data_IF_611928562220
#
_entry.id   IF_611928562220
#
_cell.length_a   1.000
_cell.length_b   1.000
_cell.length_c   1.000
_cell.angle_alpha   90.00
_cell.angle_beta   90.00
_cell.angle_gamma   90.00
#
_symmetry.space_group_name_H-M   'P 1'
#
loop_
_entity.id
_entity.type
_entity.pdbx_description
1 polymer ?
#
# COMPACT_ATOMS: atom_id res chain seq x y z
N UNK A 1 46.26 -14.48 -29.16
CA UNK A 1 45.58 -14.16 -29.18
C UNK A 1 45.10 -13.63 -28.48
N UNK A 2 44.65 -11.95 -29.21
CA UNK A 2 44.14 -10.70 -28.34
C UNK A 2 42.65 -10.77 -27.99
N UNK A 3 42.30 -10.79 -27.08
CA UNK A 3 40.73 -11.00 -26.81
C UNK A 3 40.48 -9.04 -27.07
N UNK A 4 39.65 -9.03 -27.64
CA UNK A 4 39.61 -7.12 -28.03
C UNK A 4 37.87 -7.63 -27.32
N UNK A 5 37.52 -7.15 -26.15
CA UNK A 5 36.70 -6.43 -25.88
C UNK A 5 36.50 -4.71 -26.01
N UNK A 6 35.47 -4.65 -27.26
CA UNK A 6 34.78 -3.65 -27.36
C UNK A 6 33.83 -3.18 -25.90
N UNK A 7 33.82 -2.02 -25.26
CA UNK A 7 33.07 -1.77 -24.05
C UNK A 7 32.08 -0.91 -24.77
N UNK A 8 31.22 -1.70 -25.78
CA UNK A 8 30.13 -1.41 -25.68
C UNK A 8 29.07 -1.56 -24.42
N UNK A 9 28.92 -0.36 -22.95
CA UNK A 9 28.14 0.26 -23.14
C UNK A 9 26.76 -1.13 -22.36
N UNK A 10 27.34 -1.83 -21.28
CA UNK A 10 26.80 -2.80 -20.62
C UNK A 10 25.50 -1.81 -20.18
N UNK A 11 24.08 -2.00 -20.39
CA UNK A 11 23.48 -1.51 -19.90
C UNK A 11 22.75 -2.26 -18.83
N UNK A 12 23.05 -2.26 -17.11
CA UNK A 12 22.60 -2.58 -16.18
C UNK A 12 20.67 -2.51 -16.25
N UNK A 13 20.23 -3.17 -16.13
CA UNK A 13 18.53 -2.71 -16.40
C UNK A 13 18.40 -3.11 -14.76
N UNK A 14 18.39 -2.08 -13.48
CA UNK A 14 18.33 -2.66 -12.41
C UNK A 14 16.67 -2.42 -12.25
N UNK A 15 15.99 -3.87 -12.32
CA UNK A 15 14.45 -3.79 -12.33
C UNK A 15 14.16 -3.61 -10.65
N UNK A 16 13.86 -2.35 -10.48
CA UNK A 16 13.53 -2.64 -8.92
C UNK A 16 11.95 -2.96 -8.74
N UNK A 17 11.97 -4.22 -8.31
CA UNK A 17 10.67 -5.17 -8.21
C UNK A 17 10.02 -4.51 -6.83
N UNK A 18 9.11 -3.14 -7.12
CA UNK A 18 8.45 -2.54 -5.74
C UNK A 18 7.56 -4.18 -5.48
N UNK A 19 7.77 -4.52 -4.57
CA UNK A 19 7.00 -6.49 -3.87
C UNK A 19 6.03 -5.33 -3.05
N UNK A 20 4.70 -5.03 -4.30
CA UNK A 20 3.10 -4.37 -3.62
C UNK A 20 3.28 -5.68 -2.59
N UNK A 21 3.36 -5.97 -1.34
CA UNK A 21 2.71 -6.85 -0.69
C UNK A 21 1.38 -6.37 -0.71
N UNK A 22 0.37 -7.48 -0.98
CA UNK A 22 -0.82 -7.74 -0.93
C UNK A 22 -1.37 -7.32 -0.30
N UNK A 23 -2.08 -6.45 0.56
CA UNK A 23 -2.55 -6.18 1.90
C UNK A 23 -3.92 -7.60 2.13
N UNK A 24 -4.03 -8.29 2.43
CA UNK A 24 -4.74 -9.49 2.99
C UNK A 24 -5.50 -9.34 4.02
N UNK A 25 -6.84 -8.69 3.99
CA UNK A 25 -7.34 -8.65 5.36
C UNK A 25 -8.37 -9.74 6.03
N UNK A 26 -8.01 -10.93 5.41
CA UNK A 26 -8.98 -11.77 5.68
C UNK A 26 -9.05 -12.86 6.25
N UNK A 27 -7.58 -12.31 7.32
CA UNK A 27 -7.35 -13.18 8.50
C UNK A 27 -8.01 -12.11 9.80
N UNK A 28 -8.02 -10.88 9.59
CA UNK A 28 -8.44 -10.19 10.55
C UNK A 28 -10.14 -9.84 10.45
N UNK A 29 -10.85 -9.70 11.76
CA UNK A 29 -12.18 -9.42 12.03
C UNK A 29 -12.51 -7.84 13.23
N UNK A 30 -13.65 -7.01 13.10
CA UNK A 30 -14.37 -6.85 13.71
C UNK A 30 -13.29 -5.37 13.33
N UNK A 31 -12.93 -4.36 13.85
CA UNK A 31 -12.50 -3.28 13.85
C UNK A 31 -11.21 -3.49 12.92
N UNK A 32 -10.85 -4.56 13.37
CA UNK A 32 -9.13 -4.48 12.82
C UNK A 32 -9.39 -4.35 11.39
N UNK A 33 -10.03 -5.31 10.59
CA UNK A 33 -10.56 -5.73 8.94
C UNK A 33 -11.15 -4.31 8.91
N UNK A 34 -11.76 -3.63 9.69
CA UNK A 34 -12.26 -2.37 8.72
C UNK A 34 -11.23 -1.70 8.89
N UNK A 35 -10.42 -1.56 9.11
CA UNK A 35 -8.61 -0.61 9.47
C UNK A 35 -8.03 -0.94 7.96
N UNK A 36 -7.78 -2.38 8.45
CA UNK A 36 -6.86 -2.65 7.02
C UNK A 36 -7.57 -2.76 5.85
N UNK A 37 -8.98 -2.65 5.40
CA UNK A 37 -9.58 -2.78 3.76
C UNK A 37 -9.92 -1.06 3.70
N UNK A 38 -9.62 -0.61 4.85
CA UNK A 38 -9.17 1.35 4.91
C UNK A 38 -7.86 1.69 4.11
N UNK A 39 -7.10 1.00 4.64
CA UNK A 39 -5.83 0.96 4.46
C UNK A 39 -5.36 0.53 2.98
N UNK A 40 -5.76 -0.72 2.84
CA UNK A 40 -5.87 -1.30 1.68
C UNK A 40 -6.30 -0.42 0.62
N UNK A 41 -7.94 0.73 0.37
CA UNK A 41 -8.18 1.19 -0.36
C UNK A 41 -6.86 2.83 -0.43
N UNK A 42 -6.89 2.99 0.70
CA UNK A 42 -6.03 4.27 0.53
C UNK A 42 -4.85 3.62 -0.28
N UNK A 43 -4.40 2.75 -0.24
CA UNK A 43 -3.14 2.67 -1.47
C UNK A 43 -3.45 2.40 -3.03
N UNK A 44 -4.68 1.52 -3.06
CA UNK A 44 -5.17 1.56 -4.42
C UNK A 44 -5.69 3.47 -4.49
N UNK A 45 -6.14 4.11 -4.11
CA UNK A 45 -6.16 5.43 -4.16
C UNK A 45 -5.34 6.50 -4.79
N UNK A 46 -4.15 5.66 -4.03
CA UNK A 46 -2.45 6.77 -3.91
C UNK A 46 -2.35 6.38 -5.43
N UNK A 47 -1.93 4.67 -5.62
CA UNK A 47 -1.82 4.16 -7.03
C UNK A 47 -2.47 5.07 -8.09
N UNK A 48 -4.14 5.40 -7.91
CA UNK A 48 -4.64 6.13 -8.89
C UNK A 48 -4.92 7.88 -8.93
N UNK A 49 -3.55 7.58 -8.51
CA UNK A 49 -3.86 9.27 -8.15
C UNK A 49 -4.44 10.47 -7.78
N UNK A 50 -5.78 9.70 -6.61
CA UNK A 50 -7.20 10.15 -6.63
C UNK A 50 -7.16 10.70 -5.08
N UNK A 51 -6.27 11.90 -5.19
CA UNK A 51 -6.59 12.18 -3.81
C UNK A 51 -7.62 13.20 -2.87
N UNK A 52 -8.65 12.94 -3.73
CA UNK A 52 -10.05 13.11 -3.11
C UNK A 52 -10.51 12.04 -2.17
N UNK A 53 -10.16 11.03 -3.15
CA UNK A 53 -10.52 9.59 -2.54
C UNK A 53 -9.85 8.97 -1.24
N UNK A 54 -8.33 9.96 -1.26
CA UNK A 54 -7.54 9.36 -0.31
C UNK A 54 -8.02 10.38 0.88
N UNK A 55 -8.36 11.35 0.68
CA UNK A 55 -8.49 12.11 1.88
C UNK A 55 -9.94 11.93 2.12
N UNK A 56 -10.94 11.79 1.45
CA UNK A 56 -12.41 10.91 2.38
C UNK A 56 -12.05 9.31 2.89
N UNK A 57 -10.89 8.40 2.47
CA UNK A 57 -11.17 7.66 3.17
C UNK A 57 -10.00 7.84 4.76
N UNK A 58 -9.03 8.43 4.63
CA UNK A 58 -8.25 8.72 5.76
C UNK A 58 -9.04 9.36 6.70
N UNK A 59 -10.56 10.15 6.43
CA UNK A 59 -11.47 10.20 7.35
C UNK A 59 -11.76 9.66 7.72
N UNK A 60 -12.87 8.75 7.31
CA UNK A 60 -13.44 7.25 7.63
C UNK A 60 -12.63 6.56 8.03
N UNK A 61 -11.48 6.65 8.12
CA UNK A 61 -10.40 5.52 9.21
C UNK A 61 -10.15 5.80 10.21
N UNK A 62 -9.81 7.51 10.46
CA UNK A 62 -9.92 8.55 11.84
C UNK A 62 -11.12 8.29 12.57
N UNK A 63 -12.49 8.35 11.58
CA UNK A 63 -13.55 8.04 12.54
C UNK A 63 -13.75 6.42 12.89
N UNK A 64 -13.07 5.74 12.24
CA UNK A 64 -13.23 3.78 12.37
C UNK A 64 -12.67 3.94 13.81
N UNK A 65 -11.05 5.02 13.68
CA UNK A 65 -10.19 4.44 14.93
C UNK A 65 -11.03 4.71 15.81
N UNK A 66 -12.00 6.07 15.74
CA UNK A 66 -12.37 6.88 17.33
C UNK A 66 -13.63 5.79 17.59
N UNK A 67 -14.78 5.18 16.78
CA UNK A 67 -15.51 4.85 16.93
C UNK A 67 -15.41 3.18 17.91
N UNK A 68 -14.47 2.84 17.39
CA UNK A 68 -13.80 1.52 17.63
C UNK A 68 -13.07 1.90 19.54
N UNK A 69 -12.35 2.66 19.37
CA UNK A 69 -12.31 2.83 21.08
C UNK A 69 -13.41 3.25 22.07
N UNK A 70 -14.69 3.91 21.28
CA UNK A 70 -15.62 3.78 22.18
C UNK A 70 -16.43 2.63 22.65
N UNK A 71 -16.22 1.93 21.70
CA UNK A 71 -17.07 0.04 22.10
C UNK A 71 -16.42 -0.53 23.15
N UNK A 72 -15.31 -0.54 23.55
CA UNK A 72 -14.45 -1.29 24.44
C UNK A 72 -15.10 -0.73 26.32
N UNK A 73 -15.78 0.12 25.72
CA UNK A 73 -16.07 0.80 27.51
C UNK A 73 -17.57 0.48 27.08
N UNK A 74 -18.06 -0.69 27.57
CA UNK A 74 -20.02 -0.80 27.44
C UNK A 74 -20.11 -2.85 27.42
#
# INVERSE_FOLDING_TARGET
MRIYIKPAMFIALTISFNSMASIDCSGLTGCERKFCELEYQIEKAKQANNQYKVDGLKKALKAARLTAKSKVTT
#
